data_IF_166274452151
#
_entry.id   IF_166274452151
#
_cell.length_a   1.000
_cell.length_b   1.000
_cell.length_c   1.000
_cell.angle_alpha   90.00
_cell.angle_beta   90.00
_cell.angle_gamma   90.00
#
_symmetry.space_group_name_H-M   'P 1'
#
loop_
_entity.id
_entity.type
_entity.pdbx_description
1 polymer ?
#
# COMPACT_ATOMS: atom_id res chain seq x y z
N UNK A 1 -29.42 -5.73 7.40
CA UNK A 1 -28.27 -5.31 7.77
C UNK A 1 -27.09 -5.53 6.61
N UNK A 2 -26.58 -7.03 6.48
CA UNK A 2 -26.13 -7.38 5.08
C UNK A 2 -26.44 -7.23 4.13
N UNK A 3 -28.28 -6.88 3.26
CA UNK A 3 -28.47 -6.52 2.41
C UNK A 3 -28.11 -4.58 1.80
N UNK A 4 -27.68 -4.22 3.13
CA UNK A 4 -27.51 -3.12 3.08
C UNK A 4 -26.12 -2.08 2.84
N UNK A 5 -24.86 -3.22 2.48
CA UNK A 5 -23.97 -3.32 2.97
C UNK A 5 -22.71 -3.08 4.09
N UNK A 6 -23.63 -3.11 5.11
CA UNK A 6 -23.16 -3.10 6.85
C UNK A 6 -22.59 -4.30 6.95
N UNK A 7 -21.30 -4.12 7.04
CA UNK A 7 -20.89 -5.60 7.55
C UNK A 7 -19.56 -5.69 6.60
N UNK A 8 -19.36 -5.61 5.23
CA UNK A 8 -18.10 -5.88 4.76
C UNK A 8 -16.85 -5.22 5.99
N UNK A 9 -15.58 -5.50 6.38
CA UNK A 9 -14.34 -5.10 6.61
C UNK A 9 -13.93 -4.41 5.21
N UNK A 10 -14.38 -3.11 5.58
CA UNK A 10 -13.86 -1.92 4.53
C UNK A 10 -12.22 -1.74 5.13
N UNK A 11 -11.69 -2.58 4.49
CA UNK A 11 -9.97 -2.13 4.84
C UNK A 11 -9.49 -0.91 3.86
N UNK A 12 -10.49 0.17 3.29
CA UNK A 12 -10.19 0.83 2.47
C UNK A 12 -9.60 2.25 2.97
N UNK A 13 -9.80 2.92 4.14
CA UNK A 13 -9.22 3.83 4.62
C UNK A 13 -8.98 3.99 6.01
N UNK A 14 -7.39 4.26 6.62
CA UNK A 14 -7.07 4.55 7.58
C UNK A 14 -7.55 5.82 8.03
N UNK A 15 -8.73 5.36 8.82
CA UNK A 15 -9.24 6.88 9.51
C UNK A 15 -8.06 7.29 9.93
N UNK A 16 -7.02 7.55 10.52
CA UNK A 16 -6.24 7.97 11.31
C UNK A 16 -5.10 9.13 10.80
N UNK A 17 -4.86 8.85 9.33
CA UNK A 17 -3.92 9.44 8.26
C UNK A 17 -4.64 9.85 6.97
N UNK A 18 -5.83 9.85 6.45
CA UNK A 18 -6.47 9.53 5.48
C UNK A 18 -5.60 8.94 4.42
N UNK A 19 -4.98 7.92 4.38
CA UNK A 19 -4.89 6.99 3.67
C UNK A 19 -5.86 5.95 2.74
N UNK A 20 -6.21 6.48 1.50
CA UNK A 20 -7.05 5.10 0.61
C UNK A 20 -6.29 4.17 0.81
N UNK A 21 -6.77 3.40 1.11
CA UNK A 21 -6.21 1.87 1.29
C UNK A 21 -6.64 0.94 -0.03
N UNK A 22 -8.09 1.95 -0.62
CA UNK A 22 -8.77 1.00 -1.29
C UNK A 22 -7.89 0.76 -2.87
N UNK A 23 -6.82 1.55 -3.36
CA UNK A 23 -6.20 1.68 -4.40
C UNK A 23 -5.28 0.61 -4.20
N UNK A 24 -4.97 -0.42 -5.32
CA UNK A 24 -3.45 -0.94 -5.71
C UNK A 24 -2.57 -0.72 -5.16
N UNK A 25 -1.31 -1.17 -4.68
CA UNK A 25 -0.30 -0.80 -4.74
C UNK A 25 0.68 -0.66 -6.18
N UNK A 26 0.01 -1.88 -6.93
CA UNK A 26 0.68 -1.51 -8.84
C UNK A 26 -0.47 -1.68 -9.18
N UNK A 27 -0.17 -0.95 -10.73
CA UNK A 27 -0.42 -0.89 -11.93
C UNK A 27 0.36 -1.64 -12.76
N UNK A 28 -0.61 -2.19 -14.32
CA UNK A 28 -0.10 -3.01 -14.98
C UNK A 28 0.25 -1.57 -16.22
N UNK A 29 1.15 -1.57 -16.28
CA UNK A 29 2.35 -0.46 -17.58
C UNK A 29 2.21 -1.74 -18.93
N UNK A 30 1.01 -1.50 -19.86
CA UNK A 30 1.11 -2.55 -20.89
C UNK A 30 2.15 -1.95 -21.75
N UNK A 31 3.02 -1.16 -21.80
CA UNK A 31 3.85 -0.68 -22.67
C UNK A 31 5.10 -1.41 -22.31
N UNK A 32 5.77 -1.37 -20.64
CA UNK A 32 6.66 -1.99 -20.97
C UNK A 32 6.76 -3.07 -20.25
N UNK A 33 5.23 -3.79 -20.00
CA UNK A 33 4.54 -5.45 -19.77
C UNK A 33 4.82 -5.72 -18.66
N UNK A 34 4.68 -4.69 -17.46
CA UNK A 34 4.82 -5.22 -16.23
C UNK A 34 4.52 -4.40 -15.55
N UNK A 35 4.35 -4.83 -14.06
CA UNK A 35 3.85 -3.95 -13.16
C UNK A 35 4.94 -3.25 -12.20
N UNK A 36 3.76 -1.88 -11.88
CA UNK A 36 4.62 -1.00 -11.73
C UNK A 36 4.43 -0.49 -10.35
N UNK A 37 4.47 0.51 -9.28
CA UNK A 37 4.32 1.71 -8.50
C UNK A 37 3.69 2.51 -9.10
N UNK A 38 2.28 2.54 -8.42
CA UNK A 38 0.91 3.85 -8.74
C UNK A 38 1.64 4.79 -8.81
N UNK A 39 1.75 5.95 -9.12
CA UNK A 39 1.92 7.39 -9.05
C UNK A 39 1.51 7.72 -8.03
N UNK A 40 0.30 8.14 -7.58
CA UNK A 40 -0.37 8.50 -6.53
C UNK A 40 -0.35 7.38 -5.23
N UNK A 41 0.52 6.51 -5.08
CA UNK A 41 1.52 5.61 -4.10
C UNK A 41 2.77 6.26 -3.63
N UNK A 42 3.76 6.97 -4.56
CA UNK A 42 4.65 7.55 -4.87
C UNK A 42 5.06 8.09 -3.46
N UNK A 43 4.07 9.14 -2.49
CA UNK A 43 4.38 9.34 -1.17
C UNK A 43 5.09 8.69 -0.53
N UNK A 44 4.36 7.43 -0.50
CA UNK A 44 4.90 6.23 0.87
C UNK A 44 5.56 5.17 0.49
N UNK A 45 5.73 4.97 -1.08
CA UNK A 45 6.53 3.68 -1.22
C UNK A 45 7.84 4.51 -2.34
N UNK A 46 8.54 3.80 -2.58
CA UNK A 46 8.94 3.65 -3.58
C UNK A 46 8.99 3.05 -5.15
N UNK A 47 9.70 3.84 -6.07
CA UNK A 47 9.23 2.98 -7.15
C UNK A 47 10.29 1.88 -7.46
N UNK A 48 8.91 0.85 -7.44
CA UNK A 48 9.24 -0.52 -8.37
C UNK A 48 8.60 -1.60 -8.90
N UNK A 49 8.64 -2.42 -9.29
CA UNK A 49 7.75 -3.58 -10.57
C UNK A 49 8.50 -4.47 -10.46
N UNK A 50 7.83 -5.33 -11.15
CA UNK A 50 7.63 -6.74 -11.34
C UNK A 50 7.22 -6.86 -13.07
N UNK A 51 7.85 -8.28 -13.59
CA UNK A 51 7.07 -8.91 -14.97
C UNK A 51 5.52 -8.97 -14.56
N UNK A 52 4.90 -8.72 -15.99
CA UNK A 52 3.54 -9.11 -15.74
C UNK A 52 3.52 -10.53 -15.58
N UNK A 53 3.79 -11.33 -16.26
CA UNK A 53 3.90 -12.80 -16.17
C UNK A 53 5.40 -13.44 -16.29
N UNK A 54 5.07 -14.20 -14.93
CA UNK A 54 6.01 -15.28 -13.88
C UNK A 54 6.56 -15.76 -15.20
N UNK A 55 8.01 -16.07 -15.47
CA UNK A 55 8.64 -16.98 -16.02
C UNK A 55 8.95 -18.48 -15.17
N UNK A 56 8.64 -19.44 -16.05
CA UNK A 56 9.31 -21.13 -15.03
C UNK A 56 10.27 -20.71 -13.95
N UNK A 57 11.14 -19.91 -14.65
CA UNK A 57 12.77 -20.31 -14.00
C UNK A 57 12.39 -18.91 -12.95
N UNK A 58 11.70 -17.75 -12.81
CA UNK A 58 11.52 -16.63 -12.22
C UNK A 58 11.10 -16.90 -10.42
N UNK A 59 12.11 -16.42 -9.63
CA UNK A 59 11.43 -16.61 -8.16
C UNK A 59 11.06 -15.06 -7.55
N UNK A 60 9.76 -15.15 -7.60
CA UNK A 60 9.01 -13.60 -6.89
C UNK A 60 8.99 -13.79 -5.37
N UNK A 61 9.78 -12.61 -4.94
CA UNK A 61 9.50 -12.58 -3.69
C UNK A 61 8.74 -10.90 -3.22
N UNK A 62 7.59 -10.71 -2.42
CA UNK A 62 7.77 -9.40 -2.03
C UNK A 62 8.08 -9.38 -0.56
N UNK A 63 8.65 -7.97 -0.30
CA UNK A 63 9.11 -8.00 0.86
C UNK A 63 8.44 -6.49 1.50
N UNK A 64 7.11 -6.73 2.64
CA UNK A 64 6.53 -5.84 3.18
C UNK A 64 6.88 -5.34 4.36
N UNK A 65 6.73 -4.42 4.76
CA UNK A 65 7.06 -3.39 5.94
C UNK A 65 6.84 -2.25 5.98
N UNK A 66 7.64 -1.47 6.93
CA UNK A 66 7.96 -0.17 7.39
C UNK A 66 8.90 0.70 6.29
N UNK A 67 9.31 2.01 6.62
CA UNK A 67 10.58 2.61 6.16
C UNK A 67 11.71 2.10 6.15
N UNK A 68 11.96 1.08 7.10
CA UNK A 68 13.00 0.32 6.93
C UNK A 68 12.99 -0.68 6.11
N UNK A 69 11.95 -1.16 5.31
CA UNK A 69 12.04 -2.08 4.22
C UNK A 69 12.20 -1.07 2.93
N UNK A 70 11.44 -0.08 2.99
CA UNK A 70 11.66 0.89 2.24
C UNK A 70 13.37 1.51 1.90
N UNK A 71 13.90 1.40 3.40
CA UNK A 71 15.41 1.94 2.49
C UNK A 71 15.82 3.09 3.45
N UNK A 72 14.62 3.65 3.77
CA UNK A 72 14.79 4.72 4.74
C UNK A 72 15.99 4.83 5.83
N UNK A 73 16.78 5.88 6.08
CA UNK A 73 16.77 7.02 4.98
C UNK A 73 17.19 7.31 4.20
N UNK A 74 17.54 6.22 3.29
CA UNK A 74 18.74 6.03 2.52
C UNK A 74 17.91 5.99 1.34
N UNK A 75 18.49 5.25 -0.21
CA UNK A 75 17.53 5.13 -1.29
C UNK A 75 16.85 3.37 -1.20
N UNK A 76 16.53 3.40 -2.20
CA UNK A 76 15.95 1.30 -2.69
C UNK A 76 17.10 1.29 -2.72
N UNK A 77 17.99 1.15 -3.11
CA UNK A 77 19.37 0.48 -3.91
C UNK A 77 20.31 0.26 -2.64
N UNK A 78 20.00 0.30 -1.70
CA UNK A 78 20.58 0.49 -0.22
C UNK A 78 19.78 -0.07 0.90
N UNK A 79 18.46 -0.34 -0.18
CA UNK A 79 17.39 -1.22 1.06
C UNK A 79 17.67 -2.77 0.86
N UNK A 80 17.40 -3.38 2.44
CA UNK A 80 18.10 -4.90 2.48
C UNK A 80 17.08 -5.81 1.28
N UNK A 81 16.18 -5.64 0.80
CA UNK A 81 15.16 -6.37 -0.31
C UNK A 81 16.09 -6.34 -2.02
N UNK A 82 17.05 -4.83 -1.95
CA UNK A 82 18.03 -5.02 -3.08
C UNK A 82 19.27 -5.97 -3.19
N UNK A 83 19.71 -5.55 -1.21
CA UNK A 83 20.57 -6.59 -1.26
C UNK A 83 20.37 -8.03 -1.15
N UNK A 84 19.10 -8.54 -0.72
CA UNK A 84 18.69 -9.69 -1.08
C UNK A 84 18.40 -10.03 -2.30
N UNK A 85 18.11 -9.57 -3.13
CA UNK A 85 17.96 -9.44 -4.79
C UNK A 85 19.61 -10.27 -5.15
N UNK A 86 20.83 -9.38 -5.27
CA UNK A 86 21.88 -9.20 -5.22
C UNK A 86 22.36 -10.32 -5.11
N UNK A 87 21.97 -10.71 -3.53
CA UNK A 87 22.86 -11.88 -2.77
C UNK A 87 22.32 -13.28 -3.56
N UNK A 88 21.15 -13.52 -3.63
CA UNK A 88 20.24 -14.48 -4.32
C UNK A 88 20.62 -14.94 -5.66
N UNK A 89 20.85 -13.99 -6.61
CA UNK A 89 21.62 -13.69 -7.75
C UNK A 89 22.93 -14.26 -8.24
N UNK A 90 23.43 -13.82 -7.06
CA UNK A 90 25.32 -14.57 -7.00
C UNK A 90 25.03 -15.68 -6.35
N UNK A 91 24.37 -15.97 -5.80
CA UNK A 91 24.37 -17.62 -5.16
C UNK A 91 23.59 -18.53 -5.88
N UNK A 92 22.89 -17.78 -7.06
CA UNK A 92 21.98 -19.04 -7.88
C UNK A 92 21.96 -18.25 -9.28
N UNK A 93 23.08 -18.50 -9.59
CA UNK A 93 23.20 -17.29 -11.45
C UNK A 93 22.55 -17.86 -12.39
N UNK A 94 21.46 -19.16 -12.14
CA UNK A 94 20.64 -19.83 -13.18
C UNK A 94 19.48 -19.82 -12.77
N UNK A 95 18.88 -18.90 -11.89
CA UNK A 95 17.69 -18.63 -11.37
C UNK A 95 17.54 -16.94 -11.88
N UNK A 96 16.26 -16.73 -12.22
CA UNK A 96 16.06 -14.84 -12.33
C UNK A 96 15.38 -15.11 -10.46
N UNK A 97 16.10 -13.54 -9.96
CA UNK A 97 14.93 -13.34 -8.79
C UNK A 97 14.09 -12.24 -8.89
N UNK A 98 12.85 -11.92 -9.09
CA UNK A 98 11.95 -10.50 -8.69
C UNK A 98 11.87 -10.38 -6.86
N UNK A 99 12.59 -9.10 -6.38
CA UNK A 99 12.45 -9.04 -5.06
C UNK A 99 11.86 -7.72 -5.01
N UNK A 100 10.55 -7.64 -5.10
CA UNK A 100 9.46 -6.56 -4.65
C UNK A 100 9.56 -5.77 -3.22
N UNK A 101 10.19 -4.36 -3.51
CA UNK A 101 9.97 -3.51 -2.44
C UNK A 101 9.08 -2.88 -2.00
N UNK A 102 7.89 -3.78 -1.33
CA UNK A 102 6.50 -3.01 -0.98
C UNK A 102 6.54 -2.18 0.56
N UNK A 103 8.09 -1.81 0.82
CA UNK A 103 8.19 -0.94 2.20
C UNK A 103 7.30 0.56 1.97
N UNK A 104 6.28 0.70 3.03
CA UNK A 104 5.91 1.68 3.28
C UNK A 104 5.75 2.76 4.52
N UNK A 105 6.30 4.21 4.34
CA UNK A 105 6.74 5.19 5.26
C UNK A 105 5.63 4.70 6.07
N UNK A 106 5.66 5.19 7.52
CA UNK A 106 4.82 4.57 8.70
C UNK A 106 3.50 3.81 8.37
N UNK A 107 3.67 3.01 7.53
CA UNK A 107 3.02 1.33 7.74
C UNK A 107 3.29 0.50 8.71
N UNK A 108 1.82 0.73 9.77
CA UNK A 108 2.05 -0.31 10.50
C UNK A 108 1.45 -1.70 10.17
N UNK A 109 1.26 -2.86 11.08
CA UNK A 109 0.95 -4.22 10.03
C UNK A 109 -0.74 -4.37 9.36
N UNK A 110 -1.39 -3.13 10.20
CA UNK A 110 -2.92 -3.46 9.55
C UNK A 110 -3.10 -2.83 8.42
N UNK A 111 -1.96 -1.69 7.97
CA UNK A 111 -2.22 -1.14 6.30
C UNK A 111 -0.94 -2.45 5.79
N UNK A 112 -0.25 -3.02 6.00
CA UNK A 112 0.08 -3.97 5.50
C UNK A 112 -0.89 -5.04 4.69
N UNK A 113 -2.01 -5.05 5.61
CA UNK A 113 -2.77 -6.35 4.97
C UNK A 113 -3.62 -6.45 3.93
N UNK A 114 -4.37 -4.97 3.38
CA UNK A 114 -4.60 -4.85 2.16
C UNK A 114 -3.46 -5.06 0.58
N UNK A 115 -2.06 -4.60 0.98
CA UNK A 115 -1.00 -4.61 0.29
C UNK A 115 -0.62 -6.34 0.25
N UNK A 116 -0.39 -7.12 1.13
CA UNK A 116 -0.73 -8.61 1.13
C UNK A 116 -1.36 -9.41 0.33
N UNK A 117 -2.68 -9.12 0.75
CA UNK A 117 -3.78 -9.90 -0.40
C UNK A 117 -3.62 -9.43 -1.70
N UNK A 118 -2.82 -8.16 -2.02
CA UNK A 118 -2.41 -7.55 -3.49
C UNK A 118 -2.00 -8.72 -4.18
N UNK A 119 -0.41 -8.49 -3.44
CA UNK A 119 0.71 -9.35 -3.57
C UNK A 119 0.33 -11.21 -3.87
N UNK A 120 -0.79 -11.27 -3.25
CA UNK A 120 -0.83 -12.87 -3.70
C UNK A 120 -1.88 -12.85 -5.07
N UNK A 121 -2.01 -12.33 -5.58
CA UNK A 121 -2.59 -12.23 -7.07
C UNK A 121 -1.32 -11.95 -8.39
N UNK A 122 -0.05 -11.94 -7.47
CA UNK A 122 0.93 -11.90 -8.30
C UNK A 122 1.92 -13.07 -8.22
N UNK A 123 1.58 -14.39 -8.11
CA UNK A 123 2.29 -15.42 -8.03
C UNK A 123 3.58 -15.23 -7.28
N UNK A 124 3.34 -14.47 -5.94
CA UNK A 124 4.74 -14.72 -5.10
C UNK A 124 4.91 -16.38 -4.85
N UNK A 125 6.19 -16.50 -4.73
CA UNK A 125 7.10 -17.54 -3.79
C UNK A 125 7.31 -17.83 -2.86
N UNK A 126 7.73 -16.32 -2.21
CA UNK A 126 7.89 -15.61 -1.14
C UNK A 126 7.34 -14.60 -0.72
N UNK A 127 7.05 -14.68 0.51
CA UNK A 127 6.72 -13.39 1.25
C UNK A 127 7.44 -12.98 2.35
N UNK A 128 8.31 -11.72 2.46
CA UNK A 128 8.70 -11.72 3.67
C UNK A 128 7.98 -10.36 4.01
N UNK A 129 7.58 -10.75 5.82
CA UNK A 129 6.88 -9.31 6.27
C UNK A 129 8.06 -8.97 7.64
N UNK A 130 8.07 -7.52 7.97
CA UNK A 130 8.96 -7.09 8.59
C UNK A 130 8.11 -5.84 9.12
N UNK A 131 7.14 -6.37 10.22
CA UNK A 131 7.09 -5.06 10.57
C UNK A 131 6.88 -5.28 12.07
N UNK A 132 6.33 -4.46 12.87
CA UNK A 132 6.47 -4.04 14.33
C UNK A 132 6.69 -2.64 14.85
N UNK A 133 7.61 -1.97 14.73
CA UNK A 133 8.14 -1.17 15.28
C UNK A 133 7.01 0.45 14.72
N UNK A 134 6.42 0.25 13.79
CA UNK A 134 5.35 1.27 13.68
C UNK A 134 3.99 1.13 14.66
N UNK A 135 3.73 -0.02 15.20
CA UNK A 135 2.22 -0.27 15.65
C UNK A 135 3.06 0.45 17.36
N UNK A 136 3.92 0.39 18.04
CA UNK A 136 4.61 0.98 19.06
C UNK A 136 4.51 2.84 18.80
N UNK A 137 5.07 2.91 17.69
CA UNK A 137 4.85 4.65 17.27
C UNK A 137 3.31 5.12 16.91
N UNK A 138 2.52 4.53 16.02
CA UNK A 138 1.12 4.89 16.62
C UNK A 138 0.08 4.45 17.60
N UNK A 139 0.72 3.68 18.42
CA UNK A 139 -0.08 3.77 19.92
C UNK A 139 0.36 4.58 20.54
N UNK A 140 1.31 4.96 20.36
CA UNK A 140 2.03 6.19 21.16
C UNK A 140 1.23 8.21 20.79
N UNK A 141 1.36 7.69 19.63
CA UNK A 141 0.62 8.72 18.96
C UNK A 141 -0.72 9.35 18.83
N UNK A 142 -1.47 7.98 18.25
CA UNK A 142 -3.10 7.98 18.05
C UNK A 142 -3.80 7.43 18.90
N UNK A 143 -2.88 6.43 20.17
CA UNK A 143 -3.56 5.86 21.67
C UNK A 143 -4.74 6.30 22.18
N UNK A 144 -4.86 7.94 22.23
CA UNK A 144 -5.94 8.94 22.95
C UNK A 144 -7.07 8.78 21.77
N UNK A 145 -6.86 8.90 20.22
CA UNK A 145 -7.72 9.35 19.30
C UNK A 145 -8.62 7.68 18.45
N UNK A 146 -7.76 7.11 18.49
CA UNK A 146 -8.22 5.30 18.26
C UNK A 146 -9.76 5.49 18.80
N UNK A 147 -10.24 5.19 19.73
CA UNK A 147 -11.60 5.18 20.10
C UNK A 147 -12.59 6.55 19.97
N UNK A 148 -12.20 7.34 19.65
CA UNK A 148 -12.78 8.54 19.55
C UNK A 148 -12.99 7.97 17.71
N UNK A 149 -12.11 8.04 17.27
CA UNK A 149 -12.41 7.86 15.69
C UNK A 149 -13.17 6.67 14.98
N UNK A 150 -12.76 5.17 16.06
CA UNK A 150 -14.10 4.11 16.11
C UNK A 150 -15.16 4.85 16.42
N UNK A 151 -15.76 5.56 17.00
CA UNK A 151 -17.01 6.27 17.65
C UNK A 151 -17.56 6.90 16.52
N UNK A 152 -16.60 7.41 15.79
CA UNK A 152 -17.50 8.33 14.87
C UNK A 152 -17.27 7.98 13.56
N UNK A 153 -16.23 7.01 13.00
CA UNK A 153 -16.24 6.56 11.40
C UNK A 153 -17.29 5.66 11.07
N UNK A 154 -18.33 5.02 12.05
CA UNK A 154 -19.65 4.93 11.28
C UNK A 154 -20.32 5.97 10.63
N UNK A 155 -21.14 6.94 12.03
CA UNK A 155 -21.78 8.06 11.64
C UNK A 155 -21.29 8.70 10.30
N UNK A 156 -19.70 9.16 9.98
CA UNK A 156 -18.84 9.86 8.91
C UNK A 156 -18.88 9.25 7.83
N UNK A 157 -19.09 7.85 7.91
CA UNK A 157 -18.77 7.00 6.79
C UNK A 157 -20.74 6.94 6.15
N UNK A 158 -21.51 6.96 6.68
CA UNK A 158 -23.26 6.70 6.32
C UNK A 158 -23.27 8.15 5.74
N UNK A 159 -22.88 9.30 6.19
CA UNK A 159 -22.36 10.89 5.86
C UNK A 159 -22.54 10.61 4.35
N UNK A 160 -20.93 10.13 4.39
CA UNK A 160 -20.13 10.50 3.34
C UNK A 160 -20.53 9.56 1.64
N UNK A 161 -21.55 8.45 2.30
CA UNK A 161 -22.00 7.79 1.17
C UNK A 161 -23.28 7.99 1.16
N UNK A 162 -24.03 9.02 1.24
CA UNK A 162 -25.35 9.97 1.07
C UNK A 162 -24.94 10.85 -0.48
N UNK A 163 -25.84 10.55 -1.22
CA UNK A 163 -25.42 10.79 -2.57
C UNK A 163 -25.34 12.82 -1.87
N UNK A 164 -26.69 13.06 -1.44
CA UNK A 164 -26.19 14.44 -1.06
C UNK A 164 -25.14 15.18 -0.40
N UNK A 165 -24.15 14.64 0.33
CA UNK A 165 -23.01 14.44 0.72
C UNK A 165 -22.02 14.52 -0.59
N UNK A 166 -21.96 13.55 -1.32
CA UNK A 166 -21.20 13.36 -2.54
C UNK A 166 -21.78 14.45 -3.20
N UNK A 167 -22.89 15.10 -4.02
CA UNK A 167 -23.04 16.25 -4.34
C UNK A 167 -22.01 17.48 -3.76
N UNK A 168 -22.86 17.98 -2.08
CA UNK A 168 -22.07 19.13 -1.83
C UNK A 168 -20.85 18.81 -1.65
N UNK A 169 -19.63 17.41 -1.28
CA UNK A 169 -18.43 17.41 -1.59
C UNK A 169 -17.71 18.00 -3.21
N UNK A 170 -18.53 17.28 -4.12
CA UNK A 170 -17.98 17.75 -5.97
C UNK A 170 -18.01 19.32 -6.33
N UNK A 171 -19.40 19.75 -5.91
CA UNK A 171 -19.96 21.21 -5.51
C UNK A 171 -18.62 22.23 -4.90
N UNK A 172 -17.91 21.63 -3.79
CA UNK A 172 -17.02 22.12 -3.02
C UNK A 172 -15.29 22.09 -3.80
N UNK A 173 -15.43 21.25 -4.31
CA UNK A 173 -14.15 20.79 -4.90
C UNK A 173 -14.11 21.83 -6.41
N UNK A 174 -15.76 22.04 -7.31
CA UNK A 174 -15.60 22.51 -7.77
C UNK A 174 -15.16 24.09 -7.66
N UNK A 175 -15.86 24.78 -6.62
CA UNK A 175 -16.15 25.97 -6.00
C UNK A 175 -14.48 26.20 -5.82
N UNK A 176 -13.87 25.63 -4.95
CA UNK A 176 -12.53 25.93 -4.27
C UNK A 176 -11.85 25.84 -5.17
N UNK A 177 -11.66 25.29 -6.97
CA UNK A 177 -10.21 24.90 -7.44
C UNK A 177 -9.48 24.06 -6.94
N UNK A 178 -10.09 23.26 -6.05
CA UNK A 178 -9.11 22.27 -5.37
C UNK A 178 -8.87 20.93 -6.24
N UNK A 179 -9.11 20.96 -7.44
CA UNK A 179 -8.53 19.98 -8.78
C UNK A 179 -6.72 19.52 -8.73
N UNK A 180 -6.73 18.32 -7.83
CA UNK A 180 -5.63 18.08 -7.74
C UNK A 180 -4.58 18.56 -8.79
N UNK A 181 -3.68 19.06 -8.87
CA UNK A 181 -2.91 19.77 -10.20
C UNK A 181 -2.27 18.21 -10.64
N UNK A 182 -2.73 17.87 -12.09
CA UNK A 182 -2.16 16.94 -12.52
C UNK A 182 -1.12 17.40 -13.18
N UNK A 183 0.44 17.46 -13.35
CA UNK A 183 1.42 18.01 -13.49
C UNK A 183 2.31 16.45 -13.64
#
# INVERSE_FOLDING_TARGET
>A
LQLAGFGGEDLGEDPFIGFSAMEPLFALNSKANRYELRPERSTYFVSDGFTRHKDSDTFRIFVLGGSTVQGRPYSIETAFPKWLQINLELAHPNKKFEVVNCGGISYASYRLVPILKECLNYEPDLLILCAGQNEFLEARTYGAIKPLARSLGGPVKVLRGLASYQALDSLYQSATGAKAKKE
#
